data_IF_440564684561
#
_entry.id   IF_440564684561
#
_cell.length_a   1.000
_cell.length_b   1.000
_cell.length_c   1.000
_cell.angle_alpha   90.00
_cell.angle_beta   90.00
_cell.angle_gamma   90.00
#
_symmetry.space_group_name_H-M   'P 1'
#
loop_
_entity.id
_entity.type
_entity.pdbx_description
1 polymer ?
#
# COMPACT_ATOMS: atom_id res chain seq x y z
N UNK A 1 16.22 -41.10 -37.21
CA UNK A 1 15.25 -40.57 -37.06
C UNK A 1 15.22 -39.15 -35.99
N UNK A 2 15.65 -38.16 -36.69
CA UNK A 2 16.21 -36.47 -35.97
C UNK A 2 14.71 -36.00 -35.84
N UNK A 3 14.41 -36.13 -34.40
CA UNK A 3 13.42 -35.35 -33.73
C UNK A 3 13.76 -34.07 -33.57
N UNK A 4 13.32 -32.82 -34.45
CA UNK A 4 13.51 -31.53 -34.87
C UNK A 4 12.99 -31.24 -33.27
N UNK A 5 13.67 -30.58 -32.28
CA UNK A 5 13.44 -29.33 -31.47
C UNK A 5 13.30 -28.10 -32.05
N UNK A 6 12.15 -27.87 -31.87
CA UNK A 6 11.23 -26.63 -32.18
C UNK A 6 11.61 -25.51 -31.85
N UNK A 7 11.69 -23.78 -32.43
CA UNK A 7 12.26 -22.82 -32.03
C UNK A 7 11.74 -22.60 -30.76
N UNK A 8 13.03 -21.87 -29.82
CA UNK A 8 13.09 -21.00 -28.80
C UNK A 8 12.60 -20.03 -29.38
N UNK A 9 11.45 -19.20 -29.12
CA UNK A 9 11.35 -17.38 -29.46
C UNK A 9 12.33 -16.92 -28.51
N UNK A 10 12.70 -15.83 -28.94
CA UNK A 10 14.26 -15.02 -28.73
C UNK A 10 13.32 -13.93 -27.31
N UNK A 11 14.14 -13.67 -26.56
CA UNK A 11 13.34 -12.92 -25.35
C UNK A 11 13.66 -11.42 -25.74
N UNK A 12 13.83 -11.01 -26.70
CA UNK A 12 13.35 -9.92 -27.85
C UNK A 12 12.06 -10.18 -28.32
N UNK A 13 11.64 -11.51 -29.15
CA UNK A 13 9.76 -12.01 -29.67
C UNK A 13 9.43 -11.48 -28.15
N UNK A 14 9.46 -11.85 -27.01
CA UNK A 14 8.51 -11.96 -25.73
C UNK A 14 8.45 -10.58 -25.43
N UNK A 15 9.59 -9.96 -25.08
CA UNK A 15 9.77 -8.03 -25.02
C UNK A 15 8.93 -7.48 -25.96
N UNK A 16 8.84 -7.81 -27.43
CA UNK A 16 8.08 -7.19 -28.55
C UNK A 16 6.68 -7.17 -28.17
N UNK A 17 6.46 -8.92 -27.68
CA UNK A 17 4.50 -9.32 -27.11
C UNK A 17 4.50 -8.04 -25.98
N UNK A 18 5.16 -8.04 -25.01
CA UNK A 18 4.96 -6.95 -23.92
C UNK A 18 4.75 -5.79 -24.43
N UNK A 19 5.13 -5.40 -25.01
CA UNK A 19 5.05 -3.66 -25.23
C UNK A 19 3.89 -3.33 -26.07
N UNK A 20 3.75 -4.55 -27.29
CA UNK A 20 2.60 -4.39 -27.68
C UNK A 20 1.05 -4.71 -26.88
N UNK A 21 1.16 -5.67 -25.77
CA UNK A 21 0.04 -5.93 -25.28
C UNK A 21 -0.16 -4.31 -24.03
N UNK A 22 1.17 -3.67 -23.46
CA UNK A 22 0.84 -2.31 -22.71
C UNK A 22 0.29 -1.48 -23.53
N UNK A 23 0.60 -1.57 -24.73
CA UNK A 23 -0.22 -0.04 -25.54
C UNK A 23 -1.82 -0.48 -25.99
N UNK A 24 -2.24 -2.09 -26.36
CA UNK A 24 -2.76 -1.72 -26.12
C UNK A 24 -4.00 -1.50 -24.65
N UNK A 25 -3.54 -2.31 -23.76
CA UNK A 25 -4.12 -1.74 -22.34
C UNK A 25 -4.35 -0.48 -22.40
N UNK A 26 -3.40 0.68 -22.84
CA UNK A 26 -3.19 2.21 -22.65
C UNK A 26 -4.65 2.75 -23.70
N UNK A 27 -4.43 2.09 -24.50
CA UNK A 27 -5.21 2.56 -25.80
C UNK A 27 -6.80 2.18 -25.45
N UNK A 28 -7.18 0.90 -25.05
CA UNK A 28 -8.63 0.49 -24.74
C UNK A 28 -8.87 1.38 -23.57
N UNK A 29 -8.38 1.25 -21.92
CA UNK A 29 -8.78 2.24 -21.41
C UNK A 29 -9.00 4.20 -22.12
N UNK A 30 -7.68 4.62 -22.54
CA UNK A 30 -8.26 6.04 -23.21
C UNK A 30 -9.58 6.24 -24.18
N UNK A 31 -9.68 5.18 -25.00
CA UNK A 31 -10.59 5.28 -25.08
C UNK A 31 -12.14 4.91 -24.56
N UNK A 32 -12.06 4.20 -23.44
CA UNK A 32 -12.98 3.58 -22.51
C UNK A 32 -13.52 5.63 -21.64
N UNK A 33 -12.61 6.05 -21.17
CA UNK A 33 -12.09 7.27 -20.76
C UNK A 33 -13.23 8.46 -21.77
N UNK A 34 -12.48 8.64 -23.06
CA UNK A 34 -13.42 9.58 -23.93
C UNK A 34 -14.50 8.88 -23.92
N UNK A 35 -15.47 8.09 -24.01
CA UNK A 35 -16.64 7.56 -24.35
C UNK A 35 -17.01 7.94 -22.62
N UNK A 36 -17.12 7.93 -21.76
CA UNK A 36 -17.60 8.46 -20.51
C UNK A 36 -18.13 9.65 -20.48
N UNK A 37 -16.51 10.67 -21.07
CA UNK A 37 -16.43 11.91 -21.14
C UNK A 37 -17.50 12.63 -22.35
N UNK A 38 -17.97 11.64 -22.92
CA UNK A 38 -18.87 11.93 -24.55
C UNK A 38 -20.54 11.68 -24.10
N UNK A 39 -20.35 10.66 -22.99
CA UNK A 39 -22.02 10.30 -22.30
C UNK A 39 -22.05 11.34 -21.65
N UNK A 40 -21.14 11.59 -20.38
CA UNK A 40 -21.65 13.08 -19.21
C UNK A 40 -21.70 14.04 -19.93
N UNK A 41 -21.16 14.63 -21.17
CA UNK A 41 -21.36 15.72 -21.76
C UNK A 41 -22.88 15.92 -22.08
N UNK A 42 -22.87 14.26 -23.49
CA UNK A 42 -24.31 14.39 -23.46
C UNK A 42 -25.75 14.60 -22.55
N UNK A 43 -25.12 14.29 -21.33
CA UNK A 43 -26.03 13.80 -20.36
C UNK A 43 -26.55 15.23 -19.89
N UNK A 44 -25.69 16.42 -19.30
CA UNK A 44 -25.55 17.96 -19.05
C UNK A 44 -26.50 18.64 -19.96
N UNK A 45 -25.59 18.15 -21.34
CA UNK A 45 -26.73 19.03 -22.42
C UNK A 45 -27.95 18.59 -22.50
N UNK A 46 -28.62 17.33 -22.28
CA UNK A 46 -29.84 16.62 -22.14
C UNK A 46 -30.69 17.33 -21.26
N UNK A 47 -30.19 17.18 -19.99
CA UNK A 47 -30.49 17.95 -18.69
C UNK A 47 -31.05 19.26 -19.37
N UNK A 48 -29.84 20.41 -19.80
CA UNK A 48 -30.00 21.87 -19.89
C UNK A 48 -30.88 22.00 -20.52
N UNK A 49 -31.68 21.09 -21.78
CA UNK A 49 -33.03 21.25 -22.54
C UNK A 49 -34.31 20.79 -22.12
N UNK A 50 -33.99 20.62 -20.53
CA UNK A 50 -35.37 19.86 -20.07
C UNK A 50 -36.21 20.75 -19.32
N UNK A 51 -37.44 20.51 -18.89
CA UNK A 51 -38.70 21.57 -18.92
C UNK A 51 -38.00 22.17 -17.30
N UNK A 52 -38.69 23.20 -17.29
CA UNK A 52 -38.05 24.34 -16.01
C UNK A 52 -38.45 23.56 -14.08
N UNK A 53 -39.52 22.58 -14.29
CA UNK A 53 -39.95 22.04 -13.14
C UNK A 53 -39.13 21.07 -13.22
N UNK A 54 -38.32 20.30 -13.84
CA UNK A 54 -37.26 18.80 -13.85
C UNK A 54 -36.01 19.93 -13.47
N UNK A 55 -35.35 20.85 -13.73
CA UNK A 55 -34.63 21.65 -13.73
C UNK A 55 -34.37 21.84 -11.99
N UNK A 56 -35.78 22.85 -11.25
CA UNK A 56 -35.86 22.99 -10.53
C UNK A 56 -35.70 21.59 -9.32
N UNK A 57 -36.58 20.64 -10.14
CA UNK A 57 -36.20 19.17 -8.97
C UNK A 57 -34.35 18.90 -8.60
N UNK A 58 -34.10 19.16 -9.65
CA UNK A 58 -32.61 18.67 -9.61
C UNK A 58 -31.61 19.36 -8.92
N UNK A 59 -32.25 20.76 -9.21
CA UNK A 59 -31.25 21.71 -8.50
C UNK A 59 -31.45 21.66 -6.88
N UNK A 60 -32.85 21.28 -6.34
CA UNK A 60 -33.38 21.08 -4.89
C UNK A 60 -32.52 19.77 -4.82
N UNK A 61 -32.36 19.10 -5.58
CA UNK A 61 -31.77 17.67 -5.13
C UNK A 61 -30.43 18.02 -4.97
N UNK A 62 -29.73 18.70 -5.58
CA UNK A 62 -28.55 19.39 -5.90
C UNK A 62 -27.82 19.69 -4.61
N UNK A 63 -28.82 20.43 -4.35
CA UNK A 63 -28.83 21.69 -2.75
C UNK A 63 -28.81 20.69 -1.46
N UNK A 64 -29.45 19.78 -1.71
CA UNK A 64 -30.20 18.87 -0.80
C UNK A 64 -28.61 17.58 -0.36
N UNK A 65 -28.21 17.53 -1.02
CA UNK A 65 -26.87 16.79 -1.37
C UNK A 65 -26.03 17.66 -0.59
N UNK A 66 -25.80 18.74 -1.27
CA UNK A 66 -24.28 19.84 -0.83
C UNK A 66 -24.69 20.06 1.17
N UNK A 67 -25.89 20.53 1.23
CA UNK A 67 -26.08 20.13 2.94
C UNK A 67 -25.84 18.89 3.43
N UNK A 68 -26.44 18.05 2.80
CA UNK A 68 -25.91 16.42 3.49
C UNK A 68 -24.42 16.18 3.46
N UNK A 69 -23.61 16.92 2.65
CA UNK A 69 -22.21 16.52 2.40
C UNK A 69 -21.25 17.76 3.91
N UNK A 70 -22.46 18.69 4.16
CA UNK A 70 -21.73 19.60 4.80
C UNK A 70 -22.06 18.84 6.27
N UNK A 71 -23.16 18.45 6.94
CA UNK A 71 -23.23 17.85 7.90
C UNK A 71 -22.50 16.24 7.75
N UNK A 72 -22.24 16.18 6.97
CA UNK A 72 -21.61 14.99 7.29
C UNK A 72 -19.97 14.63 8.15
N UNK A 73 -19.37 13.66 8.96
CA UNK A 73 -18.36 13.44 10.05
C UNK A 73 -17.21 13.16 7.98
N UNK A 74 -16.21 13.92 8.20
CA UNK A 74 -14.85 13.54 7.29
C UNK A 74 -14.19 15.04 6.90
N UNK A 75 -13.22 14.91 6.19
CA UNK A 75 -11.96 16.00 5.85
C UNK A 75 -12.50 17.05 5.28
N UNK A 76 -12.98 18.36 5.40
CA UNK A 76 -12.93 19.75 4.96
C UNK A 76 -12.88 19.96 3.45
N UNK A 77 -11.84 19.64 3.14
CA UNK A 77 -11.03 20.18 2.25
C UNK A 77 -12.25 19.05 1.18
N UNK A 78 -12.01 17.87 1.29
CA UNK A 78 -12.54 16.77 0.47
C UNK A 78 -14.11 17.45 -0.15
N UNK A 79 -15.03 17.96 1.07
CA UNK A 79 -16.51 18.48 1.42
C UNK A 79 -16.52 19.62 0.66
N UNK A 80 -15.73 20.40 0.93
CA UNK A 80 -15.87 21.64 -0.31
C UNK A 80 -15.62 21.94 -1.14
N UNK A 81 -14.54 20.91 -1.77
CA UNK A 81 -14.37 20.70 -3.53
C UNK A 81 -15.96 19.70 -4.35
N UNK A 82 -16.45 18.91 -3.48
CA UNK A 82 -17.84 18.51 -3.77
C UNK A 82 -18.70 19.26 -3.65
N UNK A 83 -18.76 20.28 -2.52
CA UNK A 83 -19.77 20.88 -2.66
C UNK A 83 -19.96 22.59 -3.65
N UNK A 84 -18.50 22.84 -4.27
CA UNK A 84 -17.99 23.70 -4.83
C UNK A 84 -18.72 23.07 -6.14
N UNK A 85 -18.09 21.43 -6.72
CA UNK A 85 -18.44 21.29 -8.04
C UNK A 85 -20.16 21.39 -7.72
N UNK A 86 -20.86 20.78 -6.64
CA UNK A 86 -22.52 20.82 -6.96
C UNK A 86 -23.04 22.07 -7.54
N UNK A 87 -22.41 23.09 -6.60
CA UNK A 87 -23.01 24.75 -6.65
C UNK A 87 -22.72 24.80 -8.14
N UNK A 88 -21.50 24.60 -8.73
CA UNK A 88 -20.73 24.94 -10.48
C UNK A 88 -21.96 24.42 -11.40
N UNK A 89 -22.45 23.26 -10.71
CA UNK A 89 -23.20 22.39 -11.77
C UNK A 89 -24.25 22.37 -10.86
N UNK A 90 -25.39 22.76 -10.76
CA UNK A 90 -26.64 22.61 -10.16
C UNK A 90 -27.50 21.54 -10.09
N UNK A 91 -27.80 21.52 -11.84
CA UNK A 91 -28.58 20.36 -12.24
C UNK A 91 -27.57 18.77 -12.36
N UNK A 92 -27.14 19.11 -12.04
CA UNK A 92 -25.85 17.49 -12.37
C UNK A 92 -25.32 17.10 -11.19
N UNK A 93 -24.28 18.33 -10.65
CA UNK A 93 -23.46 17.72 -9.29
C UNK A 93 -24.17 17.05 -8.29
N UNK A 94 -24.86 17.28 -8.12
CA UNK A 94 -25.35 16.61 -6.73
C UNK A 94 -25.87 15.08 -7.35
N UNK A 95 -26.84 14.76 -8.45
CA UNK A 95 -26.75 13.62 -8.88
C UNK A 95 -25.53 12.86 -9.31
N UNK A 96 -24.07 13.08 -9.37
CA UNK A 96 -23.08 12.89 -10.00
C UNK A 96 -22.32 12.72 -8.23
N UNK A 97 -22.42 13.13 -7.44
CA UNK A 97 -22.07 12.76 -6.25
C UNK A 97 -22.61 11.61 -5.95
N UNK A 98 -24.11 11.45 -5.96
CA UNK A 98 -25.11 9.90 -5.89
C UNK A 98 -24.41 9.20 -6.43
N UNK A 99 -24.17 9.19 -7.42
CA UNK A 99 -23.37 8.19 -8.24
C UNK A 99 -22.45 7.98 -7.84
N UNK A 100 -21.08 8.87 -7.64
CA UNK A 100 -20.07 8.34 -6.76
C UNK A 100 -20.28 8.06 -5.60
N UNK A 101 -21.26 8.45 -4.63
CA UNK A 101 -20.82 7.74 -3.52
C UNK A 101 -21.64 6.73 -2.94
N UNK A 102 -22.57 6.28 -3.94
CA UNK A 102 -23.64 5.14 -3.62
C UNK A 102 -22.85 3.34 -3.75
N UNK A 103 -21.38 3.94 -4.15
CA UNK A 103 -20.65 2.63 -4.32
C UNK A 103 -20.63 1.72 -3.25
N UNK A 104 -21.43 0.80 -3.03
CA UNK A 104 -21.54 -0.46 -2.21
C UNK A 104 -20.36 -1.14 -2.21
N UNK A 105 -19.34 -1.35 -3.23
CA UNK A 105 -18.26 -1.94 -3.53
C UNK A 105 -17.21 -1.63 -2.64
N UNK A 106 -16.77 -0.36 -1.90
CA UNK A 106 -16.05 0.05 -1.59
C UNK A 106 -16.19 -0.26 0.21
N UNK A 107 -17.19 0.01 0.62
CA UNK A 107 -17.96 -0.53 2.12
C UNK A 107 -18.08 -2.28 2.07
N UNK A 108 -18.36 -2.85 0.58
CA UNK A 108 -18.46 -4.58 1.00
C UNK A 108 -16.90 -4.68 1.32
N UNK A 109 -15.58 -4.18 0.37
CA UNK A 109 -14.59 -4.33 0.88
C UNK A 109 -13.82 -4.20 2.04
N UNK A 110 -13.70 -3.11 2.40
CA UNK A 110 -13.72 -2.93 3.78
C UNK A 110 -14.31 -3.38 4.63
N UNK A 111 -15.51 -4.13 4.74
CA UNK A 111 -16.00 -4.80 5.66
C UNK A 111 -15.31 -6.31 5.48
N UNK A 112 -15.05 -7.29 4.61
CA UNK A 112 -14.38 -8.04 4.41
C UNK A 112 -12.39 -7.81 5.20
N UNK A 113 -12.18 -6.94 4.90
CA UNK A 113 -10.87 -6.37 5.13
C UNK A 113 -10.18 -6.30 6.74
N UNK A 114 -11.95 -5.74 7.69
CA UNK A 114 -11.97 -5.63 8.88
C UNK A 114 -12.37 -6.54 9.47
N UNK A 115 -13.08 -7.62 9.16
CA UNK A 115 -13.11 -9.06 9.65
C UNK A 115 -12.11 -9.83 9.77
N UNK A 116 -11.45 -9.52 8.41
CA UNK A 116 -10.00 -10.34 8.07
C UNK A 116 -9.51 -9.57 9.23
N UNK A 117 -8.59 -8.72 9.11
CA UNK A 117 -7.17 -7.98 10.69
C UNK A 117 -8.54 -8.29 12.04
N UNK A 118 -9.96 -8.49 12.75
CA UNK A 118 -10.83 -8.70 13.31
C UNK A 118 -9.81 -11.16 13.89
N UNK A 119 -10.00 -11.49 12.94
CA UNK A 119 -9.53 -12.42 12.76
C UNK A 119 -8.21 -12.74 13.12
N UNK A 120 -7.19 -12.22 12.16
CA UNK A 120 -5.69 -12.45 12.18
C UNK A 120 -5.11 -11.79 13.95
N UNK A 121 -6.20 -10.64 14.35
CA UNK A 121 -5.37 -9.90 15.51
C UNK A 121 -5.16 -11.11 17.03
N UNK A 122 -5.57 -11.89 17.01
CA UNK A 122 -5.39 -12.86 18.44
C UNK A 122 -3.93 -13.70 18.09
N UNK A 123 -3.72 -13.40 16.54
CA UNK A 123 -2.08 -13.98 16.16
C UNK A 123 -1.37 -12.97 16.67
N UNK A 124 -1.32 -11.97 16.44
CA UNK A 124 -0.22 -10.88 16.97
C UNK A 124 0.18 -11.40 18.24
N UNK A 125 -0.91 -12.02 18.91
CA UNK A 125 -0.31 -11.57 20.30
C UNK A 125 -0.07 -13.38 20.56
N UNK A 126 0.97 -14.29 19.75
CA UNK A 126 0.83 -15.76 19.78
C UNK A 126 2.14 -15.64 20.97
N UNK A 127 2.08 -16.87 22.00
CA UNK A 127 3.33 -17.08 22.75
C UNK A 127 4.65 -16.42 22.06
N UNK A 128 5.17 -15.85 23.17
CA UNK A 128 6.67 -15.20 22.83
C UNK A 128 6.51 -14.27 21.91
N UNK A 129 5.61 -14.07 20.98
CA UNK A 129 5.82 -13.13 19.93
C UNK A 129 5.64 -11.81 20.52
N UNK A 130 4.68 -11.09 21.23
CA UNK A 130 4.83 -9.75 21.28
C UNK A 130 5.13 -9.71 22.70
N UNK A 131 6.12 -8.68 23.27
CA UNK A 131 6.67 -7.88 24.38
C UNK A 131 5.19 -7.59 25.49
N UNK A 132 5.05 -7.79 26.88
CA UNK A 132 4.11 -7.42 27.96
C UNK A 132 4.55 -5.51 27.46
N UNK A 133 3.27 -4.91 28.90
CA UNK A 133 3.81 -3.59 28.65
C UNK A 133 5.44 -2.93 28.63
N UNK A 134 5.54 -1.97 27.79
CA UNK A 134 7.10 -1.67 28.21
C UNK A 134 6.79 -0.89 29.50
N UNK A 135 8.01 -1.18 30.06
CA UNK A 135 8.63 -0.20 31.11
C UNK A 135 8.45 1.14 30.57
N UNK A 136 7.88 2.24 31.40
CA UNK A 136 7.69 3.69 31.10
C UNK A 136 9.30 4.59 31.12
N UNK A 137 10.26 3.55 31.70
CA UNK A 137 11.77 3.69 32.07
C UNK A 137 12.50 3.58 30.71
N UNK A 138 12.46 2.23 30.69
CA UNK A 138 12.84 1.81 29.21
C UNK A 138 12.25 3.21 27.96
N UNK A 139 11.20 3.38 27.69
CA UNK A 139 10.58 3.73 26.36
C UNK A 139 10.31 5.61 26.49
N UNK A 140 10.19 5.88 27.77
CA UNK A 140 10.24 7.77 28.09
C UNK A 140 9.13 8.41 27.34
N UNK A 141 9.45 8.85 26.34
CA UNK A 141 8.33 9.95 26.01
C UNK A 141 7.65 9.02 24.67
N UNK A 142 8.04 7.79 24.32
CA UNK A 142 6.75 7.03 23.44
C UNK A 142 6.10 6.00 23.87
N UNK A 143 6.21 6.34 25.45
CA UNK A 143 5.44 4.75 25.72
C UNK A 143 3.40 5.31 25.57
N UNK A 144 3.25 6.28 26.04
CA UNK A 144 1.91 7.08 25.34
C UNK A 144 1.54 6.63 23.77
N UNK A 145 2.96 6.60 22.67
CA UNK A 145 2.46 6.72 21.64
C UNK A 145 2.21 4.69 21.46
N UNK A 146 3.21 3.96 21.96
CA UNK A 146 3.50 2.53 21.83
C UNK A 146 1.61 2.11 22.19
N UNK A 147 1.27 2.48 23.59
CA UNK A 147 0.04 2.30 24.14
C UNK A 147 -1.28 2.49 22.92
N UNK A 148 -1.06 3.42 22.07
CA UNK A 148 -1.87 3.95 21.46
C UNK A 148 -2.01 2.69 20.23
N UNK A 149 -0.87 2.65 19.12
CA UNK A 149 -0.14 1.88 18.56
C UNK A 149 -0.72 0.23 18.79
N UNK A 150 -0.25 0.30 20.26
CA UNK A 150 -0.79 -1.42 20.74
C UNK A 150 -3.16 -1.35 20.55
N UNK A 151 -3.48 -0.11 21.25
CA UNK A 151 -4.73 -0.15 21.21
C UNK A 151 -5.65 -0.35 19.84
N UNK A 152 -4.43 0.60 18.53
CA UNK A 152 -5.25 0.18 17.46
C UNK A 152 -4.71 -1.35 16.64
N UNK A 153 -4.15 -2.53 17.71
CA UNK A 153 -3.96 -4.02 17.46
C UNK A 153 -2.56 -4.14 17.01
N UNK A 154 -1.74 -3.26 17.05
CA UNK A 154 -0.47 -3.68 16.91
C UNK A 154 0.77 -3.87 17.71
N UNK A 155 1.03 -4.94 18.96
CA UNK A 155 2.10 -4.86 19.77
C UNK A 155 3.12 -4.69 18.97
N UNK A 156 3.77 -3.72 20.53
CA UNK A 156 5.39 -4.18 20.30
C UNK A 156 6.11 -5.51 20.55
N UNK A 157 7.74 -5.80 19.90
CA UNK A 157 8.15 -6.59 20.01
C UNK A 157 9.49 -6.55 20.83
N UNK A 158 9.60 -6.96 21.46
CA UNK A 158 11.20 -6.98 21.98
C UNK A 158 12.22 -8.27 20.97
N UNK A 159 13.21 -8.45 21.37
CA UNK A 159 14.21 -9.50 20.61
C UNK A 159 14.16 -9.57 18.88
N UNK A 160 14.24 -8.06 18.76
CA UNK A 160 14.36 -7.64 17.65
C UNK A 160 15.69 -6.89 17.42
N UNK A 161 15.90 -7.14 16.39
CA UNK A 161 17.19 -6.45 15.43
C UNK A 161 16.66 -5.71 14.21
N UNK A 162 16.79 -4.09 14.26
CA UNK A 162 16.38 -3.56 12.65
C UNK A 162 17.36 -3.10 12.22
N UNK A 163 18.04 -2.64 10.95
CA UNK A 163 19.22 -2.39 9.92
C UNK A 163 18.32 -0.88 8.82
N UNK A 164 19.14 0.27 9.31
CA UNK A 164 19.04 1.01 8.54
C UNK A 164 19.32 0.76 6.82
N UNK A 165 18.83 1.00 6.23
CA UNK A 165 19.22 0.65 4.68
C UNK A 165 19.39 1.77 3.70
N UNK A 166 20.40 2.36 3.62
CA UNK A 166 20.50 3.64 2.51
C UNK A 166 21.76 3.84 1.89
N UNK A 167 21.57 4.49 0.61
CA UNK A 167 20.73 4.31 -0.93
C UNK A 167 20.05 2.57 -0.55
N UNK A 168 19.27 2.97 -1.74
CA UNK A 168 18.40 1.61 -2.43
C UNK A 168 19.28 0.45 -2.72
N UNK A 169 20.21 1.01 -2.97
CA UNK A 169 21.64 -0.24 -3.55
C UNK A 169 21.59 -1.14 -2.48
N UNK A 170 21.57 -0.23 -1.24
CA UNK A 170 22.37 -1.26 0.09
C UNK A 170 21.00 -2.12 0.32
N UNK A 171 20.02 -1.40 0.56
CA UNK A 171 18.71 -2.12 0.35
C UNK A 171 18.61 -3.10 0.00
N UNK A 172 18.46 -3.33 -1.57
CA UNK A 172 18.40 -4.13 -2.65
C UNK A 172 20.01 -5.08 -2.76
N UNK A 173 21.09 -5.13 -2.48
CA UNK A 173 22.04 -5.77 -2.01
C UNK A 173 21.53 -6.94 -0.30
N UNK A 174 21.14 -6.32 0.44
CA UNK A 174 20.83 -6.75 1.57
C UNK A 174 19.28 -7.77 1.21
N UNK A 175 18.73 -7.29 0.40
CA UNK A 175 17.22 -8.05 -0.09
C UNK A 175 17.36 -9.41 -0.37
N UNK A 176 18.63 -9.51 -1.62
CA UNK A 176 19.12 -10.62 -2.80
C UNK A 176 19.60 -11.37 -1.04
N UNK A 177 20.58 -11.09 -0.42
CA UNK A 177 21.13 -12.12 0.09
C UNK A 177 20.50 -12.73 1.53
N UNK A 178 19.17 -12.06 1.91
CA UNK A 178 18.25 -12.77 2.88
C UNK A 178 17.24 -13.36 1.86
N UNK A 179 17.10 -13.44 0.87
CA UNK A 179 15.99 -13.98 -0.35
C UNK A 179 16.74 -15.79 0.02
N UNK A 180 18.06 -15.42 -0.80
CA UNK A 180 18.87 -16.30 -0.57
C UNK A 180 18.51 -17.56 0.43
N UNK A 181 18.55 -17.14 1.55
CA UNK A 181 18.62 -17.70 3.06
C UNK A 181 17.07 -18.40 3.45
N UNK A 182 15.91 -18.25 2.37
CA UNK A 182 14.96 -18.29 2.64
C UNK A 182 14.51 -19.87 2.64
N UNK A 183 13.88 -20.62 3.48
CA UNK A 183 13.48 -22.49 4.22
C UNK A 183 12.35 -22.55 3.96
N UNK A 184 11.25 -21.46 3.80
CA UNK A 184 9.62 -22.01 4.12
C UNK A 184 9.33 -21.45 3.15
N UNK A 185 9.32 -19.77 3.57
CA UNK A 185 7.75 -19.54 2.59
C UNK A 185 8.46 -17.65 2.27
N UNK A 186 7.74 -17.10 1.60
CA UNK A 186 8.12 -15.71 0.66
C UNK A 186 7.25 -15.14 0.63
N UNK A 187 6.82 -13.91 1.21
CA UNK A 187 5.57 -13.47 0.93
C UNK A 187 6.28 -12.05 0.37
N UNK A 188 5.55 -10.90 -1.04
CA UNK A 188 6.17 -10.06 -1.36
C UNK A 188 4.65 -9.07 -1.73
N UNK A 189 4.55 -8.05 -1.14
CA UNK A 189 3.95 -6.82 -1.28
C UNK A 189 4.73 -5.85 -1.52
N UNK A 190 4.14 -5.34 -2.76
CA UNK A 190 4.57 -4.33 -3.60
C UNK A 190 4.00 -3.19 -4.69
N UNK A 191 4.09 -2.05 -4.48
CA UNK A 191 3.32 -0.75 -4.98
C UNK A 191 3.48 -0.81 -6.72
N UNK A 192 4.86 -0.91 -6.45
CA UNK A 192 5.23 -0.70 -8.23
C UNK A 192 6.58 -2.44 -8.07
N UNK A 193 6.06 -2.83 -9.24
CA UNK A 193 6.95 -3.75 -10.09
C UNK A 193 7.40 -3.48 -11.07
N UNK A 194 8.70 -3.39 -12.11
CA UNK A 194 9.26 -2.96 -13.27
C UNK A 194 9.71 -3.96 -13.77
N UNK A 195 10.03 -4.13 -15.00
CA UNK A 195 11.31 -5.29 -15.39
C UNK A 195 12.80 -4.20 -15.33
N UNK A 196 13.41 -5.16 -14.64
CA UNK A 196 14.65 -4.54 -14.92
C UNK A 196 15.63 -5.68 -13.80
N UNK A 197 16.87 -4.64 -13.38
CA UNK A 197 18.03 -5.38 -12.96
C UNK A 197 17.39 -5.93 -11.50
N UNK A 198 16.83 -5.34 -10.82
CA UNK A 198 16.42 -5.44 -9.66
C UNK A 198 15.34 -6.39 -9.44
N UNK A 199 14.46 -6.34 -10.40
CA UNK A 199 13.42 -7.20 -10.33
C UNK A 199 13.46 -8.64 -11.09
N UNK A 200 14.70 -8.57 -12.16
CA UNK A 200 14.91 -9.85 -12.80
C UNK A 200 15.45 -10.55 -12.15
N UNK A 201 16.33 -9.77 -10.63
CA UNK A 201 17.15 -10.67 -9.52
C UNK A 201 16.63 -11.10 -8.90
N UNK A 202 15.55 -10.66 -8.62
CA UNK A 202 14.65 -11.00 -7.36
C UNK A 202 13.97 -12.16 -7.78
N UNK A 203 13.21 -12.37 -9.07
CA UNK A 203 12.38 -12.89 -9.69
C UNK A 203 12.62 -14.48 -9.94
N UNK A 204 14.21 -14.43 -10.62
CA UNK A 204 15.14 -15.39 -10.83
C UNK A 204 15.43 -16.47 -9.43
N UNK A 205 15.43 -15.51 -7.96
CA UNK A 205 15.25 -16.17 -6.62
C UNK A 205 14.33 -16.83 -6.25
N UNK A 206 13.33 -16.21 -6.54
CA UNK A 206 11.63 -16.34 -6.26
C UNK A 206 11.29 -18.03 -7.00
N UNK A 207 11.42 -17.94 -8.43
CA UNK A 207 11.62 -19.12 -8.61
C UNK A 207 12.30 -20.42 -8.98
N UNK A 208 13.48 -20.18 -8.40
CA UNK A 208 14.19 -21.52 -7.77
C UNK A 208 13.49 -21.71 -6.32
N UNK A 209 13.07 -20.77 -5.73
CA UNK A 209 13.03 -20.84 -4.35
C UNK A 209 11.03 -21.71 -4.51
N UNK A 210 10.58 -21.14 -5.51
CA UNK A 210 8.81 -22.12 -5.72
C UNK A 210 9.60 -23.32 -6.33
N UNK A 211 10.09 -23.67 -7.10
CA UNK A 211 10.51 -24.98 -7.56
C UNK A 211 11.57 -25.93 -6.44
N UNK A 212 12.23 -25.67 -5.64
CA UNK A 212 12.26 -26.16 -4.26
C UNK A 212 11.28 -26.29 -3.41
N UNK A 213 9.79 -26.02 -3.47
CA UNK A 213 8.84 -26.21 -3.07
C UNK A 213 7.96 -25.27 -1.57
N UNK A 214 9.01 -23.92 -1.91
CA UNK A 214 8.64 -23.08 -0.91
C UNK A 214 7.31 -22.49 -0.97
N UNK A 215 6.68 -21.72 -0.54
CA UNK A 215 5.35 -21.61 -0.54
C UNK A 215 5.80 -19.33 -0.84
N UNK A 216 5.94 -19.77 -1.76
CA UNK A 216 5.97 -18.05 -2.44
C UNK A 216 4.68 -17.16 -3.24
N UNK A 217 4.61 -16.12 -2.56
CA UNK A 217 3.18 -15.16 -2.48
C UNK A 217 3.70 -13.88 -2.81
N UNK A 218 3.10 -13.55 -3.75
CA UNK A 218 2.91 -11.89 -4.17
C UNK A 218 1.63 -11.15 -4.71
N UNK A 219 1.81 -9.88 -3.58
CA UNK A 219 0.54 -8.92 -4.09
C UNK A 219 1.01 -7.98 -4.71
N UNK A 220 0.83 -7.72 -5.79
CA UNK A 220 1.18 -5.74 -6.56
C UNK A 220 -0.29 -5.34 -6.73
N UNK A 221 -0.08 -3.71 -6.37
CA UNK A 221 -1.25 -2.81 -6.61
C UNK A 221 -1.20 -2.83 -8.70
N UNK A 222 -2.67 -3.08 -8.73
CA UNK A 222 -2.63 -3.14 -10.61
C UNK A 222 -2.54 -1.70 -11.09
N UNK A 223 -2.86 -0.82 -10.31
CA UNK A 223 -2.68 0.72 -10.63
C UNK A 223 -0.81 1.11 -10.65
N UNK A 224 -0.71 1.02 -9.72
CA UNK A 224 1.27 0.56 -9.31
C UNK A 224 1.84 0.45 -10.37
N UNK A 225 1.50 -1.02 -10.85
CA UNK A 225 2.22 -1.61 -12.04
C UNK A 225 1.59 -1.47 -13.79
N UNK A 226 0.28 -0.56 -13.50
CA UNK A 226 -0.60 -0.68 -14.78
C UNK A 226 0.18 -0.40 -15.83
N UNK A 227 1.38 0.56 -15.79
CA UNK A 227 2.01 0.71 -16.79
C UNK A 227 3.17 0.15 -17.23
N UNK A 228 3.67 -0.82 -16.11
CA UNK A 228 4.85 -1.45 -15.86
C UNK A 228 4.65 -2.99 -16.35
N UNK A 229 3.64 -3.25 -15.92
CA UNK A 229 3.53 -4.95 -16.36
C UNK A 229 2.05 -5.47 -17.29
N UNK A 230 2.20 -6.10 -17.66
CA UNK A 230 1.36 -6.65 -18.73
C UNK A 230 -0.06 -6.91 -17.67
N UNK A 231 -1.53 -7.54 -18.26
CA UNK A 231 -2.41 -7.51 -17.66
C UNK A 231 -2.47 -8.74 -16.83
N UNK A 232 -1.91 -9.85 -17.72
CA UNK A 232 -1.64 -11.13 -17.31
C UNK A 232 -0.49 -11.64 -16.56
N UNK A 233 0.22 -10.51 -16.12
CA UNK A 233 1.39 -11.12 -15.14
C UNK A 233 1.17 -11.87 -13.89
N UNK A 234 0.23 -11.66 -13.06
CA UNK A 234 -0.13 -12.57 -12.79
C UNK A 234 -0.27 -14.07 -12.77
N UNK A 235 -1.10 -14.83 -13.79
CA UNK A 235 -0.96 -15.75 -14.72
C UNK A 235 0.86 -16.18 -14.57
N UNK A 236 1.17 -15.55 -15.44
CA UNK A 236 2.78 -15.60 -15.57
C UNK A 236 3.64 -15.77 -14.51
N UNK A 237 2.80 -15.60 -12.93
CA UNK A 237 3.88 -16.28 -12.26
C UNK A 237 3.63 -17.13 -11.49
N UNK A 238 1.92 -17.57 -11.75
CA UNK A 238 1.32 -18.92 -11.33
C UNK A 238 1.44 -20.07 -12.19
N UNK A 239 2.52 -19.59 -13.57
CA UNK A 239 3.41 -20.35 -14.12
C UNK A 239 4.26 -21.21 -14.11
N UNK A 240 5.08 -20.03 -13.16
CA UNK A 240 5.94 -20.22 -12.81
C UNK A 240 6.17 -20.81 -10.96
N UNK A 241 4.99 -21.14 -10.50
CA UNK A 241 4.86 -21.67 -9.24
C UNK A 241 4.97 -20.57 -8.29
N UNK A 242 4.92 -19.76 -9.00
CA UNK A 242 4.67 -18.64 -7.61
C UNK A 242 3.64 -17.78 -7.44
N UNK A 243 2.40 -17.71 -6.25
CA UNK A 243 1.42 -17.97 -6.46
C UNK A 243 0.74 -16.41 -6.12
N UNK A 244 0.24 -15.40 -7.62
CA UNK A 244 0.41 -13.71 -7.23
C UNK A 244 -1.46 -13.78 -7.19
N UNK A 245 -1.46 -12.35 -6.37
CA UNK A 245 -2.47 -11.44 -6.62
C UNK A 245 -2.51 -10.25 -6.76
N UNK A 246 -3.56 -9.41 -7.81
CA UNK A 246 -3.40 -8.29 -8.07
C UNK A 246 -4.35 -6.93 -6.77
N UNK A 247 -4.11 -6.76 -6.33
CA UNK A 247 -4.34 -5.56 -5.46
C UNK A 247 -5.44 -5.15 -6.34
N UNK A 248 -6.82 -4.77 -6.19
CA UNK A 248 -8.44 -3.88 -6.22
C UNK A 248 -7.51 -3.57 -8.16
N UNK A 249 -8.09 -4.70 -8.86
CA UNK A 249 -7.58 -4.74 -10.49
C UNK A 249 -8.01 -3.52 -10.96
N UNK A 250 -7.72 -2.48 -11.68
CA UNK A 250 -8.20 -1.36 -12.80
C UNK A 250 -9.45 -1.82 -12.89
N UNK A 251 -10.78 -0.88 -13.20
CA UNK A 251 -11.81 -0.88 -13.97
C UNK A 251 -11.60 0.55 -14.51
N UNK A 252 -11.91 0.78 -15.85
CA UNK A 252 -11.79 2.20 -16.21
C UNK A 252 -13.64 2.72 -15.88
N UNK A 253 -13.94 2.64 -15.13
CA UNK A 253 -15.07 3.21 -14.15
C UNK A 253 -15.19 4.08 -13.28
N UNK A 254 -15.76 5.04 -13.20
CA UNK A 254 -15.99 5.84 -11.83
C UNK A 254 -15.86 5.58 -10.97
N UNK A 255 -15.02 5.08 -9.93
CA UNK A 255 -15.26 3.98 -8.41
C UNK A 255 -14.41 4.73 -7.67
N UNK A 256 -15.17 5.67 -6.28
CA UNK A 256 -14.22 5.73 -5.35
C UNK A 256 -13.50 4.28 -5.02
N UNK A 257 -13.48 2.78 -5.21
CA UNK A 257 -12.54 2.25 -5.11
C UNK A 257 -10.74 2.22 -5.56
N UNK A 258 -11.04 3.11 -6.97
CA UNK A 258 -9.99 3.01 -7.69
C UNK A 258 -8.55 4.19 -6.78
N UNK A 259 -9.11 4.53 -5.91
CA UNK A 259 -8.33 5.81 -4.97
C UNK A 259 -7.81 5.12 -3.86
N UNK A 260 -8.34 3.74 -3.53
CA UNK A 260 -7.64 2.88 -2.88
C UNK A 260 -6.78 1.85 -2.71
N UNK A 261 -5.69 2.22 -2.82
CA UNK A 261 -4.37 1.80 -3.34
C UNK A 261 -3.25 1.25 -2.40
N UNK A 262 -2.85 0.43 -2.85
CA UNK A 262 -1.71 -0.65 -1.44
C UNK A 262 -0.81 0.00 -1.78
N UNK A 263 -0.01 0.72 -1.04
CA UNK A 263 0.90 1.93 -0.94
C UNK A 263 2.23 0.91 -0.32
N UNK A 264 1.93 -0.25 0.12
CA UNK A 264 3.09 -1.20 1.01
C UNK A 264 4.33 -1.24 0.72
N UNK A 265 5.24 -1.76 0.86
CA UNK A 265 6.33 -2.58 0.57
C UNK A 265 7.01 -3.01 1.80
N UNK A 266 6.52 -4.38 1.41
CA UNK A 266 6.83 -5.79 2.42
C UNK A 266 7.34 -7.17 1.77
N UNK A 267 8.81 -7.30 2.20
CA UNK A 267 9.10 -9.11 1.90
C UNK A 267 9.12 -8.87 3.48
N UNK A 268 8.34 -10.39 3.18
CA UNK A 268 8.82 -11.50 4.40
C UNK A 268 9.52 -12.61 4.50
N UNK A 269 10.50 -13.00 4.74
CA UNK A 269 10.91 -14.31 4.73
C UNK A 269 11.12 -15.08 5.97
N UNK A 270 10.27 -16.40 5.80
CA UNK A 270 9.94 -17.37 7.13
C UNK A 270 9.23 -16.98 8.56
N UNK A 271 9.10 -15.40 8.24
CA UNK A 271 8.40 -14.40 9.32
C UNK A 271 9.54 -14.27 10.40
N UNK A 272 11.17 -14.51 9.99
CA UNK A 272 11.92 -14.44 10.81
C UNK A 272 12.80 -13.18 10.45
N UNK A 273 12.38 -12.73 9.10
CA UNK A 273 13.10 -11.41 8.50
C UNK A 273 12.28 -10.88 7.89
N UNK A 274 11.95 -9.33 8.28
CA UNK A 274 11.34 -8.26 7.14
C UNK A 274 11.88 -7.03 6.40
N UNK A 275 11.47 -6.84 5.37
CA UNK A 275 12.44 -6.11 4.43
C UNK A 275 10.81 -4.67 4.40
N UNK A 276 10.60 -3.54 4.93
CA UNK A 276 10.10 -2.42 4.76
C UNK A 276 10.83 -0.99 4.40
N UNK A 277 9.98 -0.50 3.56
CA UNK A 277 10.39 1.15 3.07
C UNK A 277 10.11 2.18 1.69
N UNK A 278 10.78 3.08 1.46
CA UNK A 278 10.62 3.42 0.08
C UNK A 278 10.56 2.60 -1.17
N UNK A 279 11.99 1.75 -0.87
CA UNK A 279 12.05 1.47 -2.10
C UNK A 279 11.29 0.70 -3.23
N UNK A 280 10.56 0.40 -4.46
CA UNK A 280 9.64 -0.35 -4.73
C UNK A 280 10.94 -1.42 -5.99
N UNK A 281 10.03 -2.52 -6.68
CA UNK A 281 10.79 -3.45 -7.17
C UNK A 281 10.84 -2.55 -8.85
N UNK A 282 11.74 -1.75 -8.53
CA UNK A 282 12.42 -1.04 -10.08
C UNK A 282 13.57 -0.72 -10.14
N UNK A 283 14.34 -0.05 -10.94
CA UNK A 283 15.60 0.48 -11.13
C UNK A 283 16.61 1.41 -10.89
N UNK A 284 15.19 2.29 -11.28
CA UNK A 284 15.08 4.01 -10.53
C UNK A 284 15.71 3.83 -8.97
N UNK A 285 15.12 2.82 -8.51
CA UNK A 285 15.02 2.79 -6.48
C UNK A 285 16.71 2.04 -6.11
N UNK A 286 17.24 1.91 -7.67
CA UNK A 286 18.67 1.47 -7.21
C UNK A 286 19.80 2.04 -8.26
N UNK A 287 19.25 3.27 -8.56
CA UNK A 287 20.06 3.96 -9.53
C UNK A 287 20.98 3.25 -10.72
N UNK A 288 20.01 1.86 -11.14
CA UNK A 288 20.33 1.43 -11.92
C UNK A 288 19.99 2.18 -13.29
N UNK A 289 18.95 2.90 -13.74
CA UNK A 289 18.29 3.70 -14.23
C UNK A 289 17.99 4.81 -14.27
N UNK A 290 18.95 6.39 -14.40
CA UNK A 290 18.38 7.84 -13.85
C UNK A 290 16.96 8.07 -14.56
N UNK A 291 16.14 8.30 -13.66
CA UNK A 291 14.92 8.79 -14.25
C UNK A 291 14.59 10.40 -13.80
N UNK A 292 15.03 10.87 -12.59
CA UNK A 292 14.39 11.78 -12.25
C UNK A 292 15.93 12.54 -11.45
N UNK A 293 16.77 12.17 -12.11
CA UNK A 293 18.64 12.06 -11.46
C UNK A 293 18.63 11.45 -10.69
N UNK A 294 19.39 11.49 -9.26
CA UNK A 294 19.79 10.18 -8.24
C UNK A 294 19.30 10.05 -7.32
N UNK A 295 18.24 8.68 -7.15
CA UNK A 295 17.54 8.75 -5.89
C UNK A 295 17.96 7.76 -4.60
N UNK A 296 17.42 8.96 -3.80
CA UNK A 296 18.06 8.51 -2.77
C UNK A 296 17.18 7.93 -2.10
N UNK A 297 16.93 6.51 -1.09
CA UNK A 297 15.60 6.33 -0.71
C UNK A 297 15.97 5.47 0.21
N UNK A 298 15.47 4.94 1.37
CA UNK A 298 15.86 4.24 2.24
C UNK A 298 15.06 2.79 2.29
N UNK A 299 15.40 2.19 3.10
CA UNK A 299 14.53 0.66 3.85
C UNK A 299 14.99 0.39 5.20
N UNK A 300 14.32 -0.78 5.79
CA UNK A 300 14.83 -1.06 7.09
C UNK A 300 14.75 -3.32 6.84
N UNK A 301 15.67 -3.42 7.01
CA UNK A 301 15.62 -4.66 7.44
C UNK A 301 15.33 -5.21 8.46
N UNK A 302 14.30 -5.82 9.47
CA UNK A 302 13.81 -6.42 10.52
C UNK A 302 14.27 -7.51 10.81
N UNK A 303 14.96 -8.30 11.83
CA UNK A 303 15.09 -9.53 12.22
C UNK A 303 14.51 -10.38 13.37
N UNK A 304 13.70 -10.96 14.04
CA UNK A 304 13.38 -11.36 15.08
C UNK A 304 11.83 -11.27 14.89
N UNK A 305 11.27 -11.39 16.37
CA UNK A 305 9.53 -11.21 16.69
C UNK A 305 8.66 -10.17 15.89
N UNK A 306 9.38 -9.23 15.63
CA UNK A 306 8.38 -8.24 14.63
C UNK A 306 8.28 -8.25 13.54
N UNK A 307 8.86 -9.50 12.68
CA UNK A 307 8.89 -10.04 11.35
C UNK A 307 7.40 -10.50 11.19
N UNK A 308 7.00 -11.10 12.11
CA UNK A 308 5.67 -11.75 12.18
C UNK A 308 5.06 -10.85 12.15
N UNK A 309 4.94 -9.61 12.76
CA UNK A 309 3.67 -8.51 12.54
C UNK A 309 3.80 -8.30 10.95
N UNK A 310 5.02 -8.27 10.01
CA UNK A 310 4.57 -8.33 8.67
C UNK A 310 4.32 -9.32 7.85
N UNK A 311 4.12 -10.78 8.15
CA UNK A 311 3.56 -11.76 7.97
C UNK A 311 1.65 -11.41 7.75
N UNK A 312 1.78 -11.15 9.10
CA UNK A 312 0.25 -11.04 9.62
C UNK A 312 -0.24 -9.76 8.45
N UNK A 313 0.03 -8.65 8.40
CA UNK A 313 -0.15 -7.87 7.34
C UNK A 313 -0.05 -7.61 6.31
N UNK A 314 1.18 -8.86 5.64
CA UNK A 314 0.81 -8.73 4.58
C UNK A 314 -0.89 -10.40 4.37
N UNK A 315 -0.96 -10.77 5.25
CA UNK A 315 -2.18 -12.00 5.03
C UNK A 315 -3.56 -11.38 5.28
N UNK A 316 -3.23 -10.00 5.73
CA UNK A 316 -4.45 -9.35 5.82
C UNK A 316 -5.34 -8.91 4.41
N UNK A 317 -4.42 -8.86 3.35
CA UNK A 317 -4.88 -8.37 2.07
C UNK A 317 -4.67 -9.58 0.70
N UNK A 318 -4.03 -10.68 1.49
CA UNK A 318 -3.65 -12.04 0.59
C UNK A 318 -5.31 -12.68 0.71
N UNK A 319 -6.06 -12.58 -0.18
CA UNK A 319 -6.81 -13.75 -0.60
C UNK A 319 -8.37 -12.61 0.24
N UNK A 320 -7.94 -11.86 0.45
CA UNK A 320 -9.33 -11.29 1.55
C UNK A 320 -10.97 -11.64 1.12
N UNK A 321 -11.28 -12.17 0.30
CA UNK A 321 -12.59 -12.46 -0.36
C UNK A 321 -12.61 -13.95 -0.17
N UNK A 322 -12.02 -14.47 0.68
CA UNK A 322 -11.87 -16.04 1.12
C UNK A 322 -11.73 -15.80 2.67
N UNK A 323 -12.24 -17.12 2.94
CA UNK A 323 -12.49 -16.93 4.44
C UNK A 323 -10.79 -17.78 4.68
N UNK A 324 -10.48 -17.19 6.17
CA UNK A 324 -8.70 -17.16 6.40
C UNK A 324 -8.94 -18.82 7.33
N UNK A 325 -7.91 -19.40 7.08
CA UNK A 325 -7.70 -20.43 8.15
C UNK A 325 -6.59 -20.40 8.69
N UNK A 326 -7.28 -19.65 10.19
CA UNK A 326 -6.09 -19.52 11.30
C UNK A 326 -4.98 -20.32 11.72
N UNK A 327 -5.10 -21.71 11.32
CA UNK A 327 -4.57 -22.59 12.07
C UNK A 327 -3.48 -23.35 11.01
N UNK A 328 -3.50 -22.61 9.68
CA UNK A 328 -2.52 -22.40 8.53
C UNK A 328 -1.72 -21.77 8.71
N UNK A 329 -2.17 -20.57 9.11
CA UNK A 329 -1.33 -19.00 9.26
C UNK A 329 -0.75 -19.52 10.86
N UNK A 330 -0.99 -19.90 11.77
CA UNK A 330 -0.32 -20.48 12.87
C UNK A 330 0.95 -21.02 12.50
N UNK A 331 0.26 -22.07 11.46
CA UNK A 331 1.77 -22.87 11.10
C UNK A 331 3.12 -22.17 10.48
N UNK A 332 2.99 -20.81 9.90
CA UNK A 332 4.09 -19.70 9.45
C UNK A 332 4.53 -19.65 10.62
N UNK A 333 4.08 -19.41 11.87
CA UNK A 333 4.83 -18.99 13.23
C UNK A 333 6.38 -19.36 13.27
N UNK A 334 7.40 -18.53 13.48
CA UNK A 334 8.97 -19.40 13.42
C UNK A 334 9.07 -20.02 14.53
N UNK A 335 8.61 -19.37 15.58
CA UNK A 335 8.99 -19.63 16.91
C UNK A 335 7.89 -20.31 17.81
N UNK A 336 7.57 -21.31 17.55
CA UNK A 336 6.75 -22.11 18.09
C UNK A 336 7.41 -23.62 18.65
N UNK A 337 8.36 -23.78 18.09
CA UNK A 337 9.17 -25.10 19.14
C UNK A 337 10.42 -24.48 19.56
N UNK A 338 11.07 -23.37 19.19
CA UNK A 338 12.38 -22.62 19.36
C UNK A 338 12.02 -21.28 19.84
N UNK A 339 13.08 -20.85 20.92
CA UNK A 339 12.36 -19.49 21.46
C UNK A 339 13.25 -18.76 20.39
N UNK A 340 13.25 -17.05 19.82
CA UNK A 340 13.69 -16.38 19.49
C UNK A 340 14.94 -15.94 19.77
N UNK A 341 16.27 -16.16 19.00
CA UNK A 341 17.37 -15.77 19.95
C UNK A 341 17.29 -14.17 20.46
N UNK A 342 17.52 -13.49 21.38
CA UNK A 342 17.86 -12.57 22.21
C UNK A 342 18.74 -11.43 21.01
N UNK A 343 17.63 -10.95 19.97
CA UNK A 343 18.31 -9.81 19.05
C UNK A 343 18.12 -8.56 19.55
N UNK A 344 19.09 -7.88 19.73
CA UNK A 344 18.14 -6.18 20.19
C UNK A 344 18.19 -5.90 21.37
N UNK A 345 17.85 -5.01 21.67
CA UNK A 345 17.92 -4.34 23.08
C UNK A 345 16.42 -3.66 23.21
N UNK A 346 16.19 -3.18 22.01
CA UNK A 346 15.27 -1.82 21.65
C UNK A 346 13.58 -2.71 21.49
N UNK A 347 12.63 -1.53 21.41
CA UNK A 347 11.40 -2.22 20.99
C UNK A 347 10.88 -2.01 19.20
N UNK A 348 10.44 -2.74 18.73
CA UNK A 348 9.86 -2.66 17.35
C UNK A 348 8.47 -2.96 17.25
N UNK A 349 7.54 -2.03 17.07
CA UNK A 349 6.63 -2.35 16.67
C UNK A 349 5.93 -1.84 15.25
N UNK A 350 5.98 -2.38 14.46
CA UNK A 350 5.32 -2.41 12.88
C UNK A 350 3.90 -2.38 13.11
N UNK A 351 3.43 -1.34 12.47
CA UNK A 351 1.93 -0.94 11.99
C UNK A 351 1.35 -1.02 10.49
N UNK A 352 0.21 -1.09 10.05
CA UNK A 352 0.27 -1.20 8.61
C UNK A 352 -1.03 -0.03 8.68
N UNK A 353 -1.67 0.97 7.54
CA UNK A 353 -2.86 1.89 7.52
C UNK A 353 -3.23 1.14 6.68
N UNK A 354 -4.68 1.18 6.52
CA UNK A 354 -5.33 1.00 4.78
C UNK A 354 -6.65 2.31 4.93
N UNK A 355 -6.34 2.23 3.40
CA UNK A 355 -8.28 3.84 3.24
C UNK A 355 -8.93 3.07 3.60
N UNK A 356 -9.95 2.05 4.08
CA UNK A 356 -10.31 0.87 4.18
C UNK A 356 -11.11 1.11 5.33
N UNK A 357 -10.59 1.46 6.92
CA UNK A 357 -10.97 1.50 8.03
C UNK A 357 -10.84 3.35 8.44
N UNK A 358 -11.63 3.63 9.63
CA UNK A 358 -11.70 4.72 9.84
C UNK A 358 -10.40 5.25 11.25
N UNK A 359 -9.45 4.41 11.50
CA UNK A 359 -8.55 4.63 12.26
C UNK A 359 -7.38 5.53 11.68
N UNK A 360 -6.88 6.51 11.44
CA UNK A 360 -5.58 7.04 10.85
C UNK A 360 -4.41 6.78 12.01
N UNK A 361 -4.07 5.46 11.97
CA UNK A 361 -2.88 5.15 12.82
C UNK A 361 -1.82 5.80 12.57
N UNK A 362 -0.92 5.69 11.11
CA UNK A 362 0.10 6.52 10.69
C UNK A 362 0.08 8.05 11.12
N UNK A 363 -1.02 8.81 10.44
CA UNK A 363 -1.15 10.21 10.92
C UNK A 363 -0.86 10.43 12.32
N UNK A 364 -1.71 9.83 12.95
CA UNK A 364 -1.72 10.09 14.24
C UNK A 364 -0.07 9.42 15.13
N UNK A 365 0.57 8.62 14.73
CA UNK A 365 1.37 8.12 15.10
C UNK A 365 2.64 9.84 14.58
N UNK A 366 2.82 9.76 13.25
CA UNK A 366 3.20 11.18 12.69
C UNK A 366 3.42 12.24 13.65
N UNK A 367 2.00 12.59 14.10
CA UNK A 367 1.45 13.96 14.66
C UNK A 367 2.26 13.66 16.53
N UNK A 368 2.00 12.62 16.86
CA UNK A 368 3.10 12.26 18.06
C UNK A 368 4.55 12.77 17.90
N UNK A 369 4.97 12.10 17.54
CA UNK A 369 6.33 12.21 17.35
C UNK A 369 6.48 13.67 17.20
N UNK A 370 5.86 14.35 15.83
CA UNK A 370 6.30 15.95 16.22
C UNK A 370 6.09 16.53 17.42
N UNK A 371 4.89 16.20 18.10
CA UNK A 371 4.55 16.75 19.22
C UNK A 371 5.41 16.52 20.26
N UNK A 372 6.27 15.31 20.18
CA UNK A 372 7.37 15.17 21.50
C UNK A 372 8.49 15.45 21.02
N UNK A 373 8.79 15.96 19.67
CA UNK A 373 10.41 16.51 19.39
C UNK A 373 10.57 17.87 20.35
N UNK A 374 11.66 17.89 20.66
CA UNK A 374 12.48 18.92 21.75
C UNK A 374 13.60 19.73 20.89
N UNK A 375 14.17 19.53 19.95
CA UNK A 375 15.35 19.70 19.52
C UNK A 375 15.16 19.80 17.64
N UNK A 376 14.71 18.64 17.17
CA UNK A 376 14.40 18.74 15.81
C UNK A 376 13.61 17.96 15.21
N UNK A 377 13.09 18.41 14.05
CA UNK A 377 12.11 17.03 13.24
C UNK A 377 12.72 17.34 11.76
N UNK A 378 12.72 16.36 11.62
CA UNK A 378 13.16 16.36 10.17
C UNK A 378 12.66 15.54 8.84
N UNK A 379 11.80 15.89 7.66
CA UNK A 379 11.21 15.40 7.12
C UNK A 379 11.83 15.40 5.81
N UNK A 380 11.84 14.42 4.82
CA UNK A 380 12.14 13.71 3.78
C UNK A 380 11.15 12.67 2.76
N UNK A 381 10.36 13.57 1.99
CA UNK A 381 9.42 13.19 1.81
C UNK A 381 9.13 13.11 0.06
N UNK A 382 8.61 12.08 -1.39
CA UNK A 382 8.86 12.59 -2.38
C UNK A 382 7.58 13.23 -1.93
N UNK A 383 6.32 13.43 -1.57
CA UNK A 383 4.90 14.08 -1.68
C UNK A 383 4.53 14.72 -0.34
N UNK A 384 4.82 16.01 -0.41
CA UNK A 384 4.34 16.76 0.77
C UNK A 384 3.38 16.64 0.69
N UNK A 385 2.08 16.37 1.42
CA UNK A 385 0.45 15.85 1.05
C UNK A 385 0.52 16.02 2.44
N UNK A 386 0.34 17.21 3.28
CA UNK A 386 0.15 17.46 4.53
C UNK A 386 -1.17 18.00 4.60
N UNK A 387 -2.28 17.97 6.02
CA UNK A 387 -3.12 18.53 6.16
C UNK A 387 -3.28 19.23 7.18
N UNK A 388 -3.88 20.19 7.39
CA UNK A 388 -4.18 21.30 8.71
C UNK A 388 -3.37 21.09 10.16
N UNK A 389 -4.09 20.01 10.33
CA UNK A 389 -3.43 19.02 11.83
C UNK A 389 -2.12 19.12 11.92
N UNK A 390 -1.47 18.19 10.84
CA UNK A 390 -0.10 18.21 10.54
C UNK A 390 0.76 20.04 10.32
N UNK A 391 0.29 20.56 9.60
CA UNK A 391 0.60 21.81 9.18
C UNK A 391 0.50 22.43 10.65
N UNK A 392 -0.17 22.51 11.41
CA UNK A 392 -0.55 23.16 12.24
C UNK A 392 0.42 22.77 13.44
N UNK A 393 0.52 21.66 13.81
CA UNK A 393 1.70 20.72 14.66
C UNK A 393 3.37 21.15 14.39
N UNK A 394 3.52 21.12 12.81
CA UNK A 394 4.81 21.38 12.29
C UNK A 394 4.80 22.84 12.70
N UNK A 395 4.33 23.70 12.15
CA UNK A 395 4.34 25.48 12.52
C UNK A 395 4.31 25.52 14.31
N UNK A 396 3.41 24.43 15.34
CA UNK A 396 3.95 25.14 16.47
C UNK A 396 5.44 24.35 17.09
N UNK A 397 5.88 23.46 16.73
CA UNK A 397 6.89 22.69 17.09
C UNK A 397 8.24 23.96 16.91
N UNK A 398 7.89 24.01 15.21
CA UNK A 398 8.60 25.39 14.56
C UNK A 398 8.96 26.38 15.35
N UNK A 399 7.70 27.24 16.20
CA UNK A 399 7.62 28.42 16.82
C UNK A 399 7.92 28.09 18.64
N UNK A 400 7.99 26.95 18.60
CA UNK A 400 8.29 26.80 19.94
C UNK A 400 9.99 26.50 20.42
N UNK A 401 10.64 26.40 19.20
CA UNK A 401 11.91 26.92 18.91
C UNK A 401 12.71 25.04 18.93
N UNK A 402 11.70 24.27 18.52
CA UNK A 402 12.48 23.09 17.44
C UNK A 402 12.62 23.15 16.18
N UNK A 403 13.94 22.55 15.67
CA UNK A 403 14.68 22.79 14.05
C UNK A 403 13.76 21.95 13.35
N UNK A 404 13.07 22.83 12.61
CA UNK A 404 11.71 21.65 11.39
C UNK A 404 12.57 22.16 10.06
N UNK A 405 13.23 20.83 9.50
CA UNK A 405 13.65 21.12 8.19
C UNK A 405 12.55 19.79 7.52
N UNK A 406 12.36 20.69 6.02
CA UNK A 406 11.59 19.54 5.27
C UNK A 406 12.24 19.21 3.99
N UNK A 407 12.75 18.30 3.47
CA UNK A 407 13.30 18.37 2.39
C UNK A 407 12.19 17.26 1.40
N UNK A 408 12.20 18.21 0.46
CA UNK A 408 11.24 17.83 -0.84
C UNK A 408 12.00 17.35 -1.72
N UNK A 409 11.53 17.01 -3.09
CA UNK A 409 12.38 16.68 -4.76
C UNK A 409 12.19 18.21 -5.37
N UNK A 410 13.30 18.59 -5.77
CA UNK A 410 13.40 19.67 -7.15
C UNK A 410 12.23 19.15 -8.34
N UNK A 411 11.78 20.39 -8.44
CA UNK A 411 10.49 20.25 -9.69
C UNK A 411 11.57 20.80 -10.91
#
# INVERSE_FOLDING_TARGET
>A
MIISLGNGGSCDDMKQGWKRALIRRRLFVAILIIAQAAVLAYFIHSTSSASEVFQALLSLMSLSVALYIVGKPGEPTAKLSWVFLILLTPLFGGLFYLLYSFQSGTKYVGRLLSSRSAALRPLFALPNAASGDPDPAQVGLCAPLLRYIRACGYPAYGATESEYLSPGQAFYARLLSELEKAEKYIFLEFFIIEEGQLWDSVLAILERKAQEGLLVRIIYDDIGCFLTLPSDYDKMLENKGIHCRKFHPFRPFLSSMQNQRDHRKILVIDGKVAFTGGVNLADEYINAYEKHGYWQDAGLCVRGKAAWSFTLAFLQLWDYHEEIDLDAVRMLYPWQDSPCPGLGSGLVQPYADTPMDMELTGQSAYLRIIQYAQNYVYISTPYLIIDDILMSALTLAAKSGVDVRIITPHV
#
